data_IF_235179599599
#
_entry.id   IF_235179599599
#
_cell.length_a   1.000
_cell.length_b   1.000
_cell.length_c   1.000
_cell.angle_alpha   90.00
_cell.angle_beta   90.00
_cell.angle_gamma   90.00
#
_symmetry.space_group_name_H-M   'P 1'
#
loop_
_entity.id
_entity.type
_entity.pdbx_description
1 polymer ?
#
# COMPACT_ATOMS: atom_id res chain seq x y z
N UNK A 1 -20.82 -75.93 -26.28
CA UNK A 1 -19.95 -75.68 -27.20
C UNK A 1 -20.07 -74.05 -26.62
N UNK A 2 -18.31 -73.36 -26.66
CA UNK A 2 -18.24 -72.08 -26.38
C UNK A 2 -18.66 -71.52 -27.73
N UNK A 3 -19.06 -69.94 -27.83
CA UNK A 3 -17.68 -68.79 -28.09
C UNK A 3 -18.58 -67.68 -27.93
N UNK A 4 -18.03 -66.34 -27.43
CA UNK A 4 -18.33 -65.11 -27.05
C UNK A 4 -18.08 -64.39 -28.45
N UNK A 5 -18.42 -63.47 -28.69
CA UNK A 5 -18.21 -61.52 -28.19
C UNK A 5 -19.03 -60.80 -28.69
N UNK A 6 -19.84 -59.63 -28.16
CA UNK A 6 -19.00 -58.45 -28.01
C UNK A 6 -20.30 -57.21 -26.99
N UNK A 7 -19.09 -56.88 -25.70
CA UNK A 7 -19.74 -55.39 -24.65
C UNK A 7 -19.60 -54.05 -26.01
N UNK A 8 -20.81 -53.33 -25.75
CA UNK A 8 -20.64 -52.00 -25.05
C UNK A 8 -21.30 -51.59 -24.39
N UNK A 9 -20.41 -50.95 -22.91
CA UNK A 9 -21.07 -50.42 -22.04
C UNK A 9 -21.31 -48.76 -22.61
N UNK A 10 -22.84 -48.47 -22.00
CA UNK A 10 -23.04 -47.06 -21.84
C UNK A 10 -23.82 -46.75 -20.44
N UNK A 11 -22.72 -46.48 -19.56
CA UNK A 11 -23.36 -46.48 -17.94
C UNK A 11 -23.38 -44.37 -18.70
N UNK A 12 -24.73 -44.04 -18.11
CA UNK A 12 -25.39 -42.70 -17.90
C UNK A 12 -25.77 -42.38 -16.46
N UNK A 13 -24.52 -43.15 -15.69
CA UNK A 13 -24.90 -42.05 -14.08
C UNK A 13 -24.66 -40.76 -14.00
N UNK A 14 -26.03 -39.89 -14.30
CA UNK A 14 -26.02 -38.60 -13.60
C UNK A 14 -26.28 -38.53 -12.59
N UNK A 15 -25.01 -38.37 -11.84
CA UNK A 15 -24.93 -37.58 -10.40
C UNK A 15 -25.37 -36.11 -10.44
N UNK A 16 -25.84 -35.21 -9.95
CA UNK A 16 -26.47 -33.97 -9.70
C UNK A 16 -26.14 -33.64 -8.63
N UNK A 17 -24.37 -33.81 -8.32
CA UNK A 17 -24.08 -33.00 -7.27
C UNK A 17 -23.27 -31.81 -7.56
N UNK A 18 -23.66 -30.73 -7.62
CA UNK A 18 -22.85 -29.55 -7.41
C UNK A 18 -24.36 -28.01 -6.59
N UNK A 19 -24.20 -28.15 -5.30
CA UNK A 19 -25.03 -26.79 -4.52
C UNK A 19 -23.83 -25.92 -4.53
N UNK A 20 -23.74 -25.28 -5.06
CA UNK A 20 -23.33 -23.45 -4.97
C UNK A 20 -22.75 -23.87 -3.59
N UNK A 21 -21.04 -23.51 -3.64
CA UNK A 21 -20.58 -23.15 -1.82
C UNK A 21 -20.28 -21.57 -2.05
N UNK A 22 -20.76 -20.68 -2.88
CA UNK A 22 -20.64 -18.96 -3.43
C UNK A 22 -20.59 -18.03 -2.28
N UNK A 23 -21.54 -18.37 -0.78
CA UNK A 23 -22.34 -17.16 -0.26
C UNK A 23 -21.40 -17.42 1.27
N UNK A 24 -20.57 -18.28 1.58
CA UNK A 24 -19.75 -18.61 2.82
C UNK A 24 -18.57 -16.80 2.55
N UNK A 25 -18.05 -16.93 1.73
CA UNK A 25 -16.83 -15.98 1.42
C UNK A 25 -17.20 -13.89 2.04
N UNK A 26 -18.37 -13.92 1.74
CA UNK A 26 -18.94 -12.70 1.45
C UNK A 26 -19.19 -12.56 3.33
N UNK A 27 -20.13 -13.34 4.01
CA UNK A 27 -20.31 -13.32 5.02
C UNK A 27 -19.19 -13.35 6.22
N UNK A 28 -18.43 -13.95 5.75
CA UNK A 28 -16.70 -14.19 6.55
C UNK A 28 -16.18 -12.99 6.33
N UNK A 29 -15.81 -12.21 4.90
CA UNK A 29 -15.12 -10.69 4.87
C UNK A 29 -16.13 -9.90 5.57
N UNK A 30 -16.98 -10.23 5.88
CA UNK A 30 -18.20 -9.10 6.76
C UNK A 30 -17.86 -9.20 8.24
N UNK A 31 -18.09 -10.57 8.31
CA UNK A 31 -17.48 -10.71 9.59
C UNK A 31 -15.68 -10.31 10.04
N UNK A 32 -15.04 -10.34 8.89
CA UNK A 32 -13.46 -9.65 9.28
C UNK A 32 -13.52 -8.42 9.55
N UNK A 33 -14.33 -7.53 8.32
CA UNK A 33 -14.41 -5.67 8.93
C UNK A 33 -15.14 -5.98 9.96
N UNK A 34 -16.40 -6.47 10.19
CA UNK A 34 -17.06 -6.12 12.12
C UNK A 34 -16.05 -6.77 12.92
N UNK A 35 -15.36 -7.42 12.94
CA UNK A 35 -14.15 -7.73 13.83
C UNK A 35 -12.63 -7.03 14.09
N UNK A 36 -12.65 -6.33 12.99
CA UNK A 36 -11.91 -5.05 12.31
C UNK A 36 -12.12 -4.05 13.51
N UNK A 37 -13.61 -3.81 12.93
CA UNK A 37 -14.00 -2.64 13.48
C UNK A 37 -14.50 -2.61 15.08
N UNK A 38 -14.86 -3.67 15.71
CA UNK A 38 -15.20 -3.97 17.18
C UNK A 38 -13.79 -4.01 17.82
N UNK A 39 -12.90 -4.19 17.24
CA UNK A 39 -11.30 -4.19 17.55
C UNK A 39 -10.85 -2.77 18.25
N UNK A 40 -11.10 -1.82 17.46
CA UNK A 40 -10.90 -0.58 17.89
C UNK A 40 -9.30 -0.27 17.29
N UNK A 41 -9.16 -1.08 16.06
CA UNK A 41 -7.62 -0.71 15.39
C UNK A 41 -8.06 0.76 14.79
N UNK A 42 -9.08 1.14 14.70
CA UNK A 42 -8.99 3.42 14.93
C UNK A 42 -8.80 4.22 15.68
N UNK A 43 -9.12 3.64 16.90
CA UNK A 43 -9.12 4.47 17.85
C UNK A 43 -7.87 4.55 18.99
N UNK A 44 -7.60 3.81 19.11
CA UNK A 44 -6.03 3.87 20.51
C UNK A 44 -5.27 2.33 20.20
N UNK A 45 -5.46 1.60 19.23
CA UNK A 45 -4.48 0.15 19.28
C UNK A 45 -3.49 0.26 18.11
N UNK A 46 -3.76 0.56 16.89
CA UNK A 46 -3.09 0.12 16.01
C UNK A 46 -2.11 1.18 16.25
N UNK A 47 -1.03 1.28 17.00
CA UNK A 47 0.54 2.19 16.84
C UNK A 47 1.16 1.32 15.88
N UNK A 48 1.40 2.01 14.44
CA UNK A 48 2.54 1.34 13.81
C UNK A 48 4.26 1.78 14.49
N UNK A 49 3.86 2.58 15.05
CA UNK A 49 5.53 2.54 15.73
C UNK A 49 6.27 1.58 16.12
N UNK A 50 5.12 0.94 16.71
CA UNK A 50 5.41 -0.69 17.27
C UNK A 50 6.22 -1.46 16.10
N UNK A 51 6.07 -1.54 14.84
CA UNK A 51 5.94 -2.44 13.54
C UNK A 51 7.12 -1.77 13.13
N UNK A 52 8.19 -2.64 12.61
CA UNK A 52 9.31 -2.04 11.47
C UNK A 52 8.24 -1.75 10.22
N UNK A 53 9.23 -1.26 8.86
CA UNK A 53 8.67 -1.21 7.83
C UNK A 53 8.52 -2.53 7.20
N UNK A 54 9.22 -3.84 7.13
CA UNK A 54 9.12 -5.45 6.83
C UNK A 54 7.54 -5.70 7.63
N UNK A 55 7.62 -5.88 8.87
CA UNK A 55 6.62 -6.54 9.76
C UNK A 55 4.99 -5.65 8.88
N UNK A 56 5.09 -4.45 8.69
CA UNK A 56 4.02 -3.30 7.97
C UNK A 56 4.28 -4.32 6.35
N UNK A 57 5.10 -4.59 6.19
CA UNK A 57 4.94 -4.93 4.42
C UNK A 57 3.89 -5.83 4.72
N UNK A 58 4.36 -7.05 5.28
CA UNK A 58 3.61 -8.39 5.75
C UNK A 58 2.62 -8.41 6.16
N UNK A 59 2.04 -7.50 6.94
CA UNK A 59 0.98 -7.05 7.15
C UNK A 59 0.12 -6.24 6.38
N UNK A 60 0.42 -5.96 5.09
CA UNK A 60 -0.08 -5.71 4.12
C UNK A 60 -0.80 -6.82 3.37
N UNK A 61 -0.06 -7.84 3.08
CA UNK A 61 -0.25 -9.46 2.31
C UNK A 61 -0.94 -9.69 3.05
N UNK A 62 -1.72 -9.81 4.31
CA UNK A 62 -2.41 -10.38 4.73
C UNK A 62 -4.22 -10.01 4.71
N UNK A 63 -4.12 -8.94 4.51
CA UNK A 63 -5.53 -8.65 4.65
C UNK A 63 -5.88 -7.62 3.78
N UNK A 64 -6.91 -7.15 3.26
CA UNK A 64 -7.13 -6.29 2.44
C UNK A 64 -7.35 -4.92 2.82
N UNK A 65 -7.95 -4.95 4.18
CA UNK A 65 -8.21 -4.09 5.25
C UNK A 65 -6.88 -3.46 5.56
N UNK A 66 -6.13 -4.39 6.30
CA UNK A 66 -4.81 -3.99 7.05
C UNK A 66 -3.95 -3.53 5.97
N UNK A 67 -3.98 -3.57 4.31
CA UNK A 67 -3.66 -3.25 3.65
C UNK A 67 -3.46 -1.78 3.26
N UNK A 68 -5.05 -1.22 3.47
CA UNK A 68 -5.54 -0.34 3.22
C UNK A 68 -4.65 0.85 4.11
N UNK A 69 -4.73 0.38 5.53
CA UNK A 69 -4.08 0.97 6.58
C UNK A 69 -2.37 1.48 6.69
N UNK A 70 -2.08 -0.18 6.21
CA UNK A 70 -0.91 0.20 6.35
C UNK A 70 0.10 1.25 5.17
N UNK A 71 -0.24 0.68 3.87
CA UNK A 71 0.24 0.95 3.07
C UNK A 71 0.19 3.01 2.80
N UNK A 72 -1.00 3.21 3.76
CA UNK A 72 -0.89 4.82 3.82
C UNK A 72 0.51 5.01 5.08
N UNK A 73 0.63 4.49 5.92
CA UNK A 73 1.90 4.54 7.18
C UNK A 73 2.90 4.30 5.79
N UNK A 74 3.31 3.47 5.52
CA UNK A 74 4.30 3.39 4.80
C UNK A 74 4.48 4.25 4.15
N UNK A 75 3.61 4.97 2.61
CA UNK A 75 3.57 6.22 2.26
C UNK A 75 4.19 7.35 2.79
N UNK A 76 3.85 7.24 4.42
CA UNK A 76 3.76 8.48 5.40
C UNK A 76 5.88 8.50 5.98
N UNK A 77 5.46 6.94 6.04
CA UNK A 77 7.59 7.01 6.19
C UNK A 77 7.97 7.68 5.19
N UNK A 78 7.70 6.98 4.18
CA UNK A 78 8.54 7.58 2.71
C UNK A 78 8.79 8.66 2.23
N UNK A 79 7.43 8.89 2.65
CA UNK A 79 7.38 11.26 2.38
C UNK A 79 8.17 11.74 3.57
N UNK A 80 8.46 11.20 4.63
CA UNK A 80 9.04 11.54 5.29
C UNK A 80 10.49 11.53 5.43
N UNK A 81 11.02 10.33 4.42
CA UNK A 81 12.54 9.74 4.31
C UNK A 81 12.45 11.54 2.79
N UNK A 82 12.08 11.11 2.17
CA UNK A 82 11.61 12.71 0.89
C UNK A 82 11.93 13.78 1.38
N UNK A 83 11.37 14.32 2.32
CA UNK A 83 11.24 15.43 2.91
C UNK A 83 12.33 15.70 3.90
N UNK A 84 13.33 14.38 4.24
CA UNK A 84 14.49 14.82 5.33
C UNK A 84 15.74 15.12 4.19
N UNK A 85 15.33 14.21 3.18
CA UNK A 85 16.85 14.28 1.83
C UNK A 85 16.65 15.80 1.01
N UNK A 86 15.33 16.14 1.14
CA UNK A 86 14.94 17.60 0.61
C UNK A 86 15.51 18.82 1.57
N UNK A 87 15.49 18.63 2.51
CA UNK A 87 15.70 20.22 3.62
C UNK A 87 16.71 19.61 3.63
N UNK A 88 17.96 18.27 3.65
CA UNK A 88 19.22 18.18 3.86
C UNK A 88 19.73 18.48 2.62
N UNK A 89 19.18 18.96 1.50
CA UNK A 89 19.93 19.23 -0.10
C UNK A 89 20.29 18.04 -0.03
N UNK A 90 19.90 16.61 -0.50
CA UNK A 90 20.54 15.85 -0.85
C UNK A 90 19.94 15.20 -2.45
N UNK A 91 20.17 15.91 -2.87
CA UNK A 91 18.92 16.15 -4.71
C UNK A 91 19.43 14.65 -5.17
N UNK A 92 20.38 13.93 -5.46
CA UNK A 92 20.27 12.56 -5.87
C UNK A 92 19.10 11.69 -5.11
N UNK A 93 19.56 11.93 -3.98
CA UNK A 93 19.02 10.44 -2.79
C UNK A 93 17.36 11.03 -3.15
N UNK A 94 16.91 12.15 -3.14
CA UNK A 94 15.22 12.61 -3.67
C UNK A 94 14.72 12.23 -4.81
N UNK A 95 15.33 12.61 -5.75
CA UNK A 95 15.01 12.33 -6.88
C UNK A 95 14.66 10.72 -7.27
N UNK A 96 16.17 10.09 -6.35
CA UNK A 96 15.61 8.36 -7.05
C UNK A 96 14.80 7.87 -5.90
N UNK A 97 13.73 8.27 -5.11
CA UNK A 97 12.76 8.28 -4.02
C UNK A 97 11.84 8.64 -5.32
N UNK A 98 11.67 9.72 -5.85
CA UNK A 98 10.79 10.44 -6.51
C UNK A 98 10.06 9.69 -7.42
N UNK A 99 11.15 9.23 -8.58
CA UNK A 99 11.06 8.58 -9.51
C UNK A 99 10.72 7.34 -9.53
N UNK A 100 10.70 6.14 -8.28
CA UNK A 100 9.84 5.38 -7.92
C UNK A 100 8.52 5.39 -7.34
N UNK A 101 8.34 6.51 -7.13
CA UNK A 101 7.20 7.16 -6.46
C UNK A 101 6.71 8.68 -6.48
N UNK A 102 5.94 8.86 -7.55
CA UNK A 102 6.23 10.27 -7.53
C UNK A 102 4.93 10.95 -6.69
N UNK A 103 4.32 10.24 -6.29
CA UNK A 103 2.57 10.58 -5.28
C UNK A 103 3.23 10.75 -4.04
N UNK A 104 4.61 10.83 -3.64
CA UNK A 104 5.24 11.21 -2.34
C UNK A 104 4.94 12.30 -2.18
N UNK A 105 5.12 13.47 -3.45
CA UNK A 105 4.89 15.23 -3.74
C UNK A 105 3.85 15.16 -2.75
N UNK A 106 2.86 14.61 -2.76
CA UNK A 106 1.86 14.92 -2.62
C UNK A 106 1.42 14.84 -1.08
N UNK A 107 2.12 14.25 -0.37
CA UNK A 107 2.11 13.67 0.91
C UNK A 107 2.11 15.12 2.08
N UNK A 108 1.75 15.60 2.94
CA UNK A 108 2.29 16.50 4.14
C UNK A 108 2.99 15.87 5.20
N UNK A 109 4.10 16.13 5.46
CA UNK A 109 4.70 15.22 6.64
C UNK A 109 6.02 16.19 7.54
N UNK A 110 6.21 15.65 8.62
CA UNK A 110 7.21 16.70 9.34
C UNK A 110 8.53 15.77 9.19
N UNK A 111 9.79 16.71 9.48
CA UNK A 111 11.10 16.14 9.59
C UNK A 111 11.99 17.50 10.52
N UNK A 112 13.13 17.24 10.63
CA UNK A 112 13.99 17.58 12.05
C UNK A 112 15.08 18.25 10.51
N UNK A 113 15.92 19.29 10.47
CA UNK A 113 16.90 20.08 9.64
C UNK A 113 18.16 19.37 10.00
N UNK A 114 19.38 20.41 10.28
CA UNK A 114 20.40 20.15 10.76
C UNK A 114 20.73 20.87 11.94
N UNK A 115 19.43 22.12 11.80
CA UNK A 115 19.27 23.06 12.62
C UNK A 115 18.50 22.43 14.36
N UNK A 116 17.93 21.44 14.00
CA UNK A 116 17.63 20.71 15.10
C UNK A 116 15.44 21.50 15.20
N UNK A 117 15.68 22.54 13.57
CA UNK A 117 14.27 23.10 13.90
C UNK A 117 13.07 21.97 12.82
N UNK A 118 12.08 21.92 13.27
CA UNK A 118 10.79 20.80 12.99
C UNK A 118 10.44 21.55 11.87
N UNK A 119 10.34 21.38 10.26
CA UNK A 119 9.83 21.29 9.14
C UNK A 119 9.11 20.75 9.14
N UNK A 120 7.47 21.38 8.58
CA UNK A 120 6.11 20.37 8.67
C UNK A 120 6.04 21.03 6.73
N UNK A 121 5.62 20.35 6.11
CA UNK A 121 5.67 20.38 4.44
C UNK A 121 5.54 19.11 3.64
N UNK A 122 4.68 19.66 2.41
CA UNK A 122 5.13 17.97 1.43
C UNK A 122 6.88 18.73 1.16
N UNK A 123 7.53 18.10 0.56
CA UNK A 123 8.81 17.75 -0.06
C UNK A 123 9.15 19.09 -0.89
N UNK A 124 8.14 19.33 -1.77
CA UNK A 124 8.21 20.46 -3.06
C UNK A 124 7.92 21.95 -2.13
N UNK A 125 7.24 22.07 -1.10
CA UNK A 125 6.93 23.30 -0.22
C UNK A 125 8.47 23.47 0.69
N UNK A 126 8.90 22.45 1.12
CA UNK A 126 10.37 22.78 2.00
C UNK A 126 11.34 23.26 0.61
N UNK A 127 11.32 22.28 -0.20
CA UNK A 127 12.79 23.00 -1.11
C UNK A 127 11.91 24.30 -1.86
N UNK A 128 10.68 24.90 -2.13
CA UNK A 128 10.50 26.49 -2.25
C UNK A 128 10.73 27.43 -1.41
N UNK A 129 11.03 26.78 0.28
CA UNK A 129 10.70 27.31 1.41
C UNK A 129 12.50 27.52 1.41
N UNK A 130 12.90 27.21 1.20
CA UNK A 130 14.50 27.05 1.16
C UNK A 130 15.10 27.94 0.41
N UNK A 131 14.86 28.13 -0.98
CA UNK A 131 14.76 28.68 -2.09
C UNK A 131 16.13 27.63 -2.72
N UNK A 132 16.18 26.43 -2.84
CA UNK A 132 16.58 25.31 -3.51
C UNK A 132 16.34 25.19 -4.73
N UNK A 133 17.01 26.39 -6.09
CA UNK A 133 16.22 26.12 -6.68
C UNK A 133 16.45 24.74 -8.30
N UNK A 134 17.48 23.79 -8.04
CA UNK A 134 18.27 22.97 -8.60
C UNK A 134 17.11 21.65 -8.11
N UNK A 135 16.64 21.75 -6.53
CA UNK A 135 15.79 21.03 -5.86
C UNK A 135 14.26 20.68 -6.40
N UNK A 136 13.73 22.08 -6.45
CA UNK A 136 12.73 22.04 -6.77
C UNK A 136 11.56 22.26 -8.33
N UNK A 137 13.17 22.78 -9.14
CA UNK A 137 12.88 22.51 -10.53
C UNK A 137 13.04 21.39 -11.00
N UNK A 138 14.08 20.53 -10.28
CA UNK A 138 13.93 18.85 -10.85
C UNK A 138 12.31 17.82 -10.33
N UNK A 139 11.55 18.41 -9.67
CA UNK A 139 10.19 17.97 -9.31
C UNK A 139 9.38 18.08 -9.82
N UNK A 140 9.14 19.38 -11.09
CA UNK A 140 8.42 20.02 -11.92
C UNK A 140 8.12 19.05 -12.55
N UNK A 141 8.64 18.12 -13.61
CA UNK A 141 8.43 17.31 -14.46
C UNK A 141 7.32 15.95 -13.69
N UNK A 142 7.56 15.57 -12.50
CA UNK A 142 7.26 14.64 -11.82
C UNK A 142 5.12 14.65 -11.69
N UNK A 143 5.20 16.39 -10.86
CA UNK A 143 3.96 16.69 -10.51
C UNK A 143 3.30 17.13 -12.42
N UNK A 144 3.81 17.09 -13.57
CA UNK A 144 3.07 16.82 -14.82
C UNK A 144 2.49 15.35 -15.17
N UNK A 145 3.09 14.25 -14.41
CA UNK A 145 3.14 13.24 -14.53
C UNK A 145 1.86 12.76 -13.75
N UNK A 146 1.71 13.33 -12.63
CA UNK A 146 0.22 13.24 -11.77
C UNK A 146 -0.92 13.57 -12.23
N UNK A 147 -0.47 14.75 -12.81
CA UNK A 147 -2.11 15.25 -13.40
C UNK A 147 -2.68 14.67 -15.03
N UNK A 148 -1.81 13.73 -15.07
CA UNK A 148 -1.80 12.70 -16.44
C UNK A 148 -3.10 11.31 -16.34
N UNK A 149 -3.28 11.35 -14.59
CA UNK A 149 -3.68 9.86 -14.35
C UNK A 149 -5.09 10.18 -14.07
#
# INVERSE_FOLDING_TARGET
MYSKAKQTVKNDLDMKEARSSSDNTTDELALAEQVFSKLQIYSEEFNPLFFTNEDLANLSLTSKTLNGVVSSELNQREAQKLLTHVVKGEQDKAKAMIEKKPELLLIRTQTVDYSGRKIIGTAFQAAIGSGDKPMWEMMLPFFERLELR
#
